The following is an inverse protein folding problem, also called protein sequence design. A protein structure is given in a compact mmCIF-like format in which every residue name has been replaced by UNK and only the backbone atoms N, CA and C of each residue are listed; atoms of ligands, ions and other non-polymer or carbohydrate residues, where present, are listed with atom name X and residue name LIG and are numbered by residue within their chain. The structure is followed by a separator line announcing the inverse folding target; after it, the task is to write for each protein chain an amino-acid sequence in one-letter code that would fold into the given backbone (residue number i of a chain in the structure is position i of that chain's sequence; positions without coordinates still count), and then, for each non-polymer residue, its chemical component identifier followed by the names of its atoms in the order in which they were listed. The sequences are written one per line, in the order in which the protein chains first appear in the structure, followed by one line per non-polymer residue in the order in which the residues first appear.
data_IF_736540411643
#
_entry.id   IF_736540411643
#
_cell.length_a   1.000
_cell.length_b   1.000
_cell.length_c   1.000
_cell.angle_alpha   90.00
_cell.angle_beta   90.00
_cell.angle_gamma   90.00
#
_symmetry.space_group_name_H-M   'P 1'
#
loop_
_entity.id
_entity.type
_entity.pdbx_description
1 polymer ?
#
# COMPACT_ATOMS: atom_id res chain seq x y z
N UNK A 1 -12.02 17.83 -1.71
CA UNK A 1 -11.74 17.69 -0.23
C UNK A 1 -10.69 16.90 0.32
N UNK A 2 -10.28 17.91 1.49
CA UNK A 2 -9.00 17.70 1.91
C UNK A 2 -8.88 15.93 2.78
N UNK A 3 -8.19 15.28 2.66
CA UNK A 3 -8.41 14.08 3.97
C UNK A 3 -7.85 15.22 4.87
N UNK A 4 -8.55 14.52 6.10
CA UNK A 4 -8.11 15.19 7.30
C UNK A 4 -7.15 14.61 7.47
N UNK A 5 -5.71 14.74 7.30
CA UNK A 5 -4.73 14.21 7.04
C UNK A 5 -3.80 13.73 8.50
N UNK A 6 -4.70 13.75 10.14
CA UNK A 6 -4.36 13.14 11.42
C UNK A 6 -4.46 11.96 11.40
N UNK A 7 -5.06 11.07 9.74
CA UNK A 7 -5.51 9.51 10.55
C UNK A 7 -4.62 8.96 9.31
N UNK A 8 -3.57 9.24 9.05
CA UNK A 8 -2.54 8.25 8.57
C UNK A 8 -1.40 7.80 9.29
N UNK A 9 -1.10 6.84 9.28
CA UNK A 9 0.39 5.88 9.55
C UNK A 9 1.27 6.23 9.18
N UNK A 10 2.65 7.08 10.26
CA UNK A 10 3.56 7.53 9.73
C UNK A 10 4.90 6.39 10.06
N UNK A 11 5.64 6.61 9.59
CA UNK A 11 6.87 5.45 9.62
C UNK A 11 8.03 6.78 9.69
N UNK A 12 8.30 6.84 10.88
CA UNK A 12 9.84 7.33 11.44
C UNK A 12 11.24 6.88 11.28
N UNK A 13 11.74 7.95 11.33
CA UNK A 13 13.59 7.60 11.78
C UNK A 13 14.16 8.85 12.61
N UNK A 14 14.77 8.62 13.19
CA UNK A 14 16.02 9.99 13.60
C UNK A 14 16.85 10.40 13.35
N UNK A 15 17.34 11.64 12.83
CA UNK A 15 18.76 11.70 12.56
C UNK A 15 19.78 11.83 13.40
N UNK A 16 20.77 10.60 13.60
CA UNK A 16 21.73 10.96 14.61
C UNK A 16 22.84 11.68 14.67
N UNK A 17 23.18 13.08 13.31
CA UNK A 17 23.85 13.59 13.34
C UNK A 17 23.31 14.92 12.68
N UNK A 18 23.65 16.04 12.61
CA UNK A 18 23.55 16.99 11.96
C UNK A 18 23.79 16.87 9.86
N UNK A 19 22.73 16.86 9.01
CA UNK A 19 22.65 16.20 7.39
C UNK A 19 22.08 17.45 7.04
N UNK A 20 22.56 17.28 5.43
CA UNK A 20 21.65 18.09 5.16
C UNK A 20 21.18 16.95 3.49
N UNK A 21 19.96 17.06 3.54
CA UNK A 21 19.27 16.20 2.81
C UNK A 21 19.43 16.47 1.23
N UNK A 22 19.02 15.29 0.33
CA UNK A 22 19.87 15.80 -1.39
C UNK A 22 18.77 17.12 -2.00
N UNK A 23 17.97 17.44 -1.24
CA UNK A 23 17.48 18.58 -1.93
C UNK A 23 17.42 20.34 -0.89
N UNK A 24 18.58 19.81 -0.64
CA UNK A 24 18.97 20.92 0.84
C UNK A 24 19.02 21.06 1.54
N UNK A 25 17.74 20.83 2.48
CA UNK A 25 17.03 21.07 3.09
C UNK A 25 18.10 19.98 4.47
N UNK A 26 18.54 20.93 5.96
CA UNK A 26 19.67 20.77 6.79
C UNK A 26 18.59 20.00 7.92
N UNK A 27 19.10 19.12 8.10
CA UNK A 27 18.28 18.35 9.55
C UNK A 27 19.56 18.42 10.35
N UNK A 28 18.66 18.43 11.99
CA UNK A 28 19.71 18.70 13.08
C UNK A 28 19.97 17.25 13.62
N UNK A 29 20.87 16.70 14.58
CA UNK A 29 20.04 15.68 15.31
C UNK A 29 19.36 15.54 16.60
N UNK A 30 18.61 14.56 16.42
CA UNK A 30 17.32 14.40 16.96
C UNK A 30 16.46 14.67 16.34
N UNK A 31 15.89 15.10 14.98
CA UNK A 31 14.86 15.80 14.28
C UNK A 31 14.32 14.36 13.75
N UNK A 32 12.55 14.01 13.97
CA UNK A 32 12.23 13.07 13.03
C UNK A 32 12.09 13.22 11.99
N UNK A 33 12.44 12.17 11.42
CA UNK A 33 11.72 12.02 9.73
C UNK A 33 11.01 11.28 9.32
N UNK A 34 9.81 11.38 8.60
CA UNK A 34 8.56 10.72 8.88
C UNK A 34 8.31 10.51 7.07
N UNK A 35 7.59 9.21 6.90
CA UNK A 35 7.10 8.86 5.25
C UNK A 35 5.87 8.37 5.55
N UNK A 36 5.17 8.68 4.35
CA UNK A 36 3.63 8.13 4.51
C UNK A 36 3.12 7.23 3.26
N UNK A 37 2.95 6.05 3.78
CA UNK A 37 2.75 5.23 2.18
C UNK A 37 1.54 5.17 2.10
N UNK A 38 0.50 5.69 2.62
CA UNK A 38 -0.89 5.75 2.08
C UNK A 38 -0.68 7.26 1.58
N UNK A 39 -0.50 8.16 1.74
CA UNK A 39 0.02 9.45 0.76
C UNK A 39 0.54 8.98 -0.16
N UNK A 40 1.80 8.44 -0.33
CA UNK A 40 3.02 8.63 -1.21
C UNK A 40 2.59 7.46 -2.30
N UNK A 41 1.38 6.76 -1.59
CA UNK A 41 0.44 5.79 -2.84
C UNK A 41 -0.38 5.84 -3.60
N UNK A 42 -0.71 7.38 -3.92
CA UNK A 42 -1.69 8.35 -4.55
C UNK A 42 -1.16 9.30 -4.71
N UNK A 43 0.10 9.65 -4.25
CA UNK A 43 0.77 10.86 -4.92
C UNK A 43 0.35 11.07 -6.54
N UNK A 44 -0.11 12.02 -7.29
CA UNK A 44 -0.10 11.97 -9.04
C UNK A 44 1.34 12.51 -8.99
N UNK A 45 1.84 13.27 -8.19
CA UNK A 45 3.63 13.67 -8.73
C UNK A 45 4.55 11.55 -8.70
N UNK A 46 4.19 10.98 -8.01
CA UNK A 46 4.54 10.14 -8.13
C UNK A 46 4.19 9.04 -8.85
N UNK A 47 3.03 8.99 -9.45
CA UNK A 47 2.34 7.75 -9.98
C UNK A 47 1.73 8.65 -11.48
N UNK A 48 1.56 9.24 -11.35
CA UNK A 48 0.75 10.20 -12.94
C UNK A 48 -0.62 10.45 -12.54
N UNK A 49 -1.36 10.98 -13.30
CA UNK A 49 -2.94 11.22 -13.11
C UNK A 49 -3.59 9.98 -12.20
N UNK A 50 -3.41 9.02 -12.66
CA UNK A 50 -4.13 7.74 -12.47
C UNK A 50 -3.64 7.06 -11.17
N UNK A 51 -3.10 7.88 -10.35
CA UNK A 51 -2.64 7.53 -8.75
C UNK A 51 -3.80 6.83 -8.08
N UNK A 52 -4.82 7.34 -8.22
CA UNK A 52 -6.02 6.67 -8.00
C UNK A 52 -7.01 5.77 -8.30
N UNK A 53 -6.23 5.36 -9.40
CA UNK A 53 -6.76 4.35 -9.87
C UNK A 53 -6.47 2.57 -9.83
N UNK A 54 -7.25 1.93 -9.95
CA UNK A 54 -7.13 0.39 -9.08
C UNK A 54 -6.81 0.22 -10.73
N UNK A 55 -5.48 -0.05 -10.64
CA UNK A 55 -4.65 -0.39 -12.22
C UNK A 55 -3.30 -1.56 -11.82
N UNK A 56 -3.61 -2.81 -11.88
CA UNK A 56 -2.97 -3.76 -12.17
C UNK A 56 -1.86 -3.54 -13.08
N UNK A 57 -2.21 -3.29 -14.07
CA UNK A 57 -1.37 -3.55 -15.28
C UNK A 57 -0.23 -2.87 -15.48
N UNK A 58 -0.39 -1.53 -14.35
CA UNK A 58 0.69 -0.46 -14.32
C UNK A 58 2.03 -1.27 -14.21
N UNK A 59 2.23 -2.23 -13.68
CA UNK A 59 3.18 -3.55 -13.30
C UNK A 59 3.84 -3.94 -14.06
N UNK A 60 2.66 -4.21 -15.76
CA UNK A 60 3.51 -5.10 -16.49
C UNK A 60 4.04 -4.37 -17.58
N UNK A 61 4.71 -5.13 -18.00
CA UNK A 61 5.44 -4.37 -19.28
C UNK A 61 5.31 -5.68 -20.45
N UNK A 62 4.32 -5.74 -21.54
CA UNK A 62 4.01 -6.49 -22.20
C UNK A 62 3.57 -8.04 -21.55
N UNK A 63 2.78 -7.83 -20.94
CA UNK A 63 2.24 -9.37 -19.65
C UNK A 63 3.67 -9.40 -18.91
N UNK A 64 4.84 -8.96 -18.93
CA UNK A 64 5.60 -9.69 -17.83
C UNK A 64 5.93 -8.45 -16.77
N UNK A 65 5.84 -8.86 -15.51
CA UNK A 65 5.75 -8.48 -14.30
C UNK A 65 7.33 -7.36 -14.34
N UNK A 66 7.11 -6.08 -14.24
CA UNK A 66 8.53 -5.56 -13.55
C UNK A 66 8.24 -4.82 -12.40
N UNK A 67 8.95 -5.38 -11.36
CA UNK A 67 9.19 -4.79 -9.93
C UNK A 67 9.42 -3.36 -10.36
N UNK A 68 8.53 -2.86 -9.20
CA UNK A 68 8.62 -0.82 -8.99
C UNK A 68 9.83 -1.29 -7.87
N UNK A 69 10.68 0.04 -7.99
CA UNK A 69 11.53 0.59 -6.89
C UNK A 69 10.85 0.35 -5.29
N UNK A 70 11.59 0.13 -4.64
CA UNK A 70 11.28 -0.15 -2.99
C UNK A 70 10.70 0.91 -2.46
N UNK A 71 11.63 2.20 -3.05
CA UNK A 71 11.74 3.18 -2.36
C UNK A 71 10.72 4.22 -3.47
N UNK A 72 10.35 3.81 -4.40
CA UNK A 72 8.69 4.63 -5.04
C UNK A 72 7.33 3.60 -4.23
N UNK A 73 7.66 2.28 -4.49
CA UNK A 73 5.96 1.10 -3.75
C UNK A 73 6.77 0.82 -2.20
N UNK A 74 6.50 1.43 -1.44
CA UNK A 74 7.14 1.63 -0.23
C UNK A 74 6.21 0.41 1.14
N UNK A 75 5.46 -0.23 0.27
CA UNK A 75 4.60 -1.31 1.03
C UNK A 75 5.13 -2.42 1.91
N UNK A 76 6.47 -2.69 1.56
CA UNK A 76 7.89 -3.07 2.58
C UNK A 76 8.56 -2.67 3.49
N UNK A 77 8.80 -1.15 2.79
CA UNK A 77 9.54 -0.27 2.87
C UNK A 77 10.73 -0.35 2.35
N UNK A 78 12.41 -0.16 2.28
CA UNK A 78 13.11 -0.02 1.24
C UNK A 78 14.23 0.04 2.35
N UNK A 79 15.74 -0.22 1.71
CA UNK A 79 17.03 -0.34 2.30
C UNK A 79 17.09 -1.29 3.41
N UNK A 80 18.53 -1.38 3.86
CA UNK A 80 18.89 -2.34 5.00
C UNK A 80 17.63 -3.02 6.36
N UNK A 81 16.75 -1.94 6.58
CA UNK A 81 15.51 -2.36 7.01
C UNK A 81 14.24 -2.58 6.26
N UNK A 82 14.19 -2.94 5.17
CA UNK A 82 13.21 -3.64 4.42
C UNK A 82 12.57 -5.01 5.15
N UNK A 83 11.49 -5.01 5.37
CA UNK A 83 10.67 -6.35 5.67
C UNK A 83 11.37 -7.28 5.30
N UNK A 84 11.87 -8.45 6.50
CA UNK A 84 12.64 -9.45 6.16
C UNK A 84 11.12 -10.46 5.36
N UNK A 85 10.39 -10.22 6.05
CA UNK A 85 8.78 -11.15 5.80
C UNK A 85 7.90 -11.30 4.45
N UNK A 86 8.95 -9.90 3.61
CA UNK A 86 8.28 -9.42 2.33
C UNK A 86 7.87 -10.67 1.30
N UNK A 87 8.39 -11.92 0.86
CA UNK A 87 8.58 -13.00 -0.27
C UNK A 87 7.95 -13.58 0.90
N UNK A 88 7.67 -14.28 1.78
CA UNK A 88 7.09 -15.00 2.47
C UNK A 88 5.25 -14.33 2.34
N UNK A 89 5.19 -13.19 2.67
CA UNK A 89 4.13 -12.71 2.37
C UNK A 89 3.52 -12.46 0.88
N UNK A 90 4.64 -12.22 -0.36
CA UNK A 90 3.94 -12.05 -1.39
C UNK A 90 3.38 -13.76 -2.10
N UNK A 91 4.37 -14.95 -1.28
CA UNK A 91 3.90 -16.08 -1.51
C UNK A 91 2.13 -16.74 -1.30
N UNK A 92 2.00 -16.13 0.22
CA UNK A 92 0.69 -16.62 0.97
C UNK A 92 -0.01 -15.91 0.29
N UNK A 93 -0.15 -14.24 -0.37
CA UNK A 93 -1.03 -13.62 -0.95
C UNK A 93 -1.49 -14.33 -2.01
N UNK A 94 -0.04 -14.40 -2.89
CA UNK A 94 -0.88 -15.16 -4.12
C UNK A 94 -1.41 -16.99 -4.01
N UNK A 95 -1.07 -18.11 -2.91
CA UNK A 95 -2.11 -18.52 -2.94
C UNK A 95 -3.08 -18.56 -2.38
N UNK A 96 -3.18 -17.48 -1.16
CA UNK A 96 -4.67 -17.73 -1.20
C UNK A 96 -5.57 -16.85 -1.91
N UNK A 97 -5.34 -15.88 -2.84
CA UNK A 97 -5.60 -15.44 -3.67
C UNK A 97 -6.03 -16.29 -5.19
N UNK A 98 -5.13 -17.38 -5.31
CA UNK A 98 -5.60 -18.79 -6.00
C UNK A 98 -6.78 -19.51 -6.00
N UNK A 99 -6.50 -19.79 -4.41
CA UNK A 99 -7.45 -20.35 -4.02
C UNK A 99 -8.75 -19.42 -3.59
N UNK A 100 -8.99 -18.64 -3.62
CA UNK A 100 -10.12 -17.83 -3.32
C UNK A 100 -10.95 -17.64 -4.65
N UNK A 101 -10.08 -17.39 -5.91
CA UNK A 101 -10.49 -16.61 -6.93
C UNK A 101 -10.95 -17.84 -8.10
N UNK A 102 -9.88 -19.26 -7.53
CA UNK A 102 -10.57 -20.64 -8.14
C UNK A 102 -11.39 -21.11 -7.88
N UNK A 103 -12.26 -20.92 -6.59
CA UNK A 103 -13.65 -21.56 -6.03
C UNK A 103 -14.58 -20.54 -6.29
N UNK A 104 -14.69 -19.43 -5.48
CA UNK A 104 -15.40 -18.17 -5.44
C UNK A 104 -15.54 -17.16 -6.50
N UNK A 105 -16.70 -16.77 -6.40
CA UNK A 105 -16.85 -15.33 -6.83
C UNK A 105 -17.46 -14.37 -5.77
N UNK A 106 -16.66 -13.11 -5.45
CA UNK A 106 -17.52 -12.34 -4.73
C UNK A 106 -18.69 -11.05 -4.89
N UNK A 107 -19.55 -11.02 -3.99
CA UNK A 107 -20.00 -9.91 -4.63
C UNK A 107 -20.25 -9.22 -3.51
N UNK A 108 -19.94 -7.77 -3.10
CA UNK A 108 -20.51 -6.95 -2.21
C UNK A 108 -21.98 -7.29 -1.55
N UNK A 109 -22.39 -7.56 -0.30
CA UNK A 109 -23.31 -7.24 0.44
C UNK A 109 -24.30 -6.22 0.49
N UNK A 110 -23.56 -4.94 0.39
CA UNK A 110 -23.97 -3.81 0.01
C UNK A 110 -23.00 -2.74 -0.62
N UNK A 111 -23.56 -2.39 -1.75
CA UNK A 111 -22.71 -1.74 -2.84
C UNK A 111 -22.75 -0.26 -2.28
N UNK A 112 -23.65 0.24 -2.11
CA UNK A 112 -23.64 1.65 -1.63
C UNK A 112 -23.00 2.18 -0.11
N UNK A 113 -22.41 1.41 0.70
CA UNK A 113 -21.72 1.92 2.03
C UNK A 113 -20.58 2.07 1.47
N UNK A 114 -20.20 3.37 1.78
CA UNK A 114 -19.03 4.49 1.71
C UNK A 114 -18.06 3.34 2.90
N UNK A 115 -16.78 3.09 2.57
CA UNK A 115 -15.95 2.79 3.07
C UNK A 115 -15.29 3.45 3.34
N UNK A 116 -14.51 3.56 4.52
CA UNK A 116 -13.99 4.24 5.31
C UNK A 116 -12.77 3.37 5.74
N UNK A 117 -11.57 4.09 6.37
CA UNK A 117 -10.64 3.29 7.30
C UNK A 117 -9.90 3.75 8.39
N UNK A 118 -10.06 2.96 9.23
CA UNK A 118 -9.07 3.26 10.62
C UNK A 118 -7.40 3.27 10.35
N UNK A 119 -6.90 4.37 11.11
CA UNK A 119 -5.56 4.32 11.32
C UNK A 119 -5.13 3.35 12.23
N UNK A 120 -4.48 2.24 12.00
CA UNK A 120 -3.71 1.60 12.46
C UNK A 120 -2.06 1.31 11.58
N UNK A 121 -1.44 0.51 12.20
CA UNK A 121 -0.16 0.20 11.22
C UNK A 121 -0.84 -0.73 10.45
N UNK A 122 -1.42 -1.08 9.86
CA UNK A 122 -2.21 -1.58 8.48
C UNK A 122 -3.57 -1.06 8.19
N UNK A 123 -3.66 -0.85 7.04
CA UNK A 123 -4.81 0.10 6.91
C UNK A 123 -6.20 -0.98 6.55
N UNK A 124 -6.72 -0.43 8.11
CA UNK A 124 -7.96 -1.48 7.93
C UNK A 124 -9.14 -0.71 7.52
N UNK A 125 -10.33 -1.45 7.28
CA UNK A 125 -11.40 -1.00 7.08
C UNK A 125 -12.08 -0.93 8.61
N UNK A 126 -12.84 0.44 8.53
CA UNK A 126 -13.35 0.94 9.74
C UNK A 126 -14.89 0.56 9.83
N UNK A 127 -14.82 -1.27 10.56
CA UNK A 127 -16.11 -1.88 10.72
C UNK A 127 -15.90 -3.23 10.24
N UNK A 128 -16.46 -4.00 9.17
CA UNK A 128 -16.22 -5.31 8.60
C UNK A 128 -16.69 -5.09 6.96
N UNK A 129 -16.08 -5.69 6.09
CA UNK A 129 -16.78 -5.87 5.00
C UNK A 129 -17.51 -6.98 4.53
N UNK A 130 -18.76 -6.87 4.26
CA UNK A 130 -19.19 -7.82 4.35
C UNK A 130 -19.24 -8.21 2.77
N UNK A 131 -19.44 -9.38 2.58
CA UNK A 131 -19.33 -10.17 0.72
C UNK A 131 -20.07 -11.82 0.98
N UNK A 132 -20.44 -11.58 -0.18
CA UNK A 132 -21.30 -12.67 -1.17
C UNK A 132 -20.59 -14.15 -1.24
N UNK A 133 -19.94 -14.62 -0.64
CA UNK A 133 -19.09 -15.53 -1.67
C UNK A 133 -20.01 -16.66 -2.45
N UNK A 134 -20.20 -17.10 -4.26
CA UNK A 134 -21.28 -17.55 -4.51
C UNK A 134 -19.82 -18.93 -5.51
N UNK A 135 -19.88 -20.10 -5.19
CA UNK A 135 -18.98 -20.66 -5.44
C UNK A 135 -18.97 -21.35 -6.94
N UNK A 136 -17.96 -21.62 -7.76
CA UNK A 136 -17.67 -21.44 -8.82
C UNK A 136 -17.83 -22.72 -9.29
N UNK A 137 -18.90 -23.18 -9.64
CA UNK A 137 -19.07 -24.31 -10.67
C UNK A 137 -17.92 -25.19 -11.34
N UNK A 138 -17.53 -25.77 -11.54
CA UNK A 138 -16.39 -26.51 -12.49
C UNK A 138 -17.61 -26.35 -14.20
N UNK A 139 -16.19 -25.60 -14.25
CA UNK A 139 -16.96 -25.64 -16.02
C UNK A 139 -15.96 -26.83 -16.84
#
# INVERSE_FOLDING_TARGET
MTPKLSRIHKNGRCAEVDEILPDGFGTKKGDGLYYMAYAMGRMPYIWGDDAEDFRPERWLNNGIFQPESPFKFIAFHAGPRICLGKDFAYRQMKILSIALLRFFRFKLADDTRKITYRTMFTLHIEGSLHLRAIGRTKS
#
